data_IF_445010015743
#
_entry.id   IF_445010015743
#
_cell.length_a   1.000
_cell.length_b   1.000
_cell.length_c   1.000
_cell.angle_alpha   90.00
_cell.angle_beta   90.00
_cell.angle_gamma   90.00
#
_symmetry.space_group_name_H-M   'P 1'
#
loop_
_entity.id
_entity.type
_entity.pdbx_description
1 polymer ?
#
# COMPACT_ATOMS: atom_id res chain seq x y z
N UNK A 1 15.11 -13.55 -3.70
CA UNK A 1 14.14 -13.36 -2.67
C UNK A 1 12.70 -12.89 -2.97
N UNK A 2 11.57 -13.38 -2.41
CA UNK A 2 10.46 -12.75 -2.71
C UNK A 2 10.23 -11.29 -1.72
N UNK A 3 9.47 -10.44 -2.51
CA UNK A 3 9.15 -9.26 -2.35
C UNK A 3 8.08 -9.18 -1.73
N UNK A 4 7.75 -8.24 -0.40
CA UNK A 4 6.74 -8.32 0.55
C UNK A 4 5.72 -7.21 -0.09
N UNK A 5 4.19 -7.54 -1.02
CA UNK A 5 3.66 -6.53 -1.75
C UNK A 5 2.49 -5.54 -0.87
N UNK A 6 2.31 -4.53 -0.59
CA UNK A 6 1.62 -3.92 0.29
C UNK A 6 0.53 -3.31 -0.93
N UNK A 7 -0.47 -3.45 -1.02
CA UNK A 7 -1.99 -2.77 -1.25
C UNK A 7 -2.16 -1.25 -0.60
N UNK A 8 -2.13 -0.46 -0.76
CA UNK A 8 -2.76 0.86 -0.08
C UNK A 8 -3.97 1.82 -0.74
N UNK A 9 -4.58 2.26 -0.08
CA UNK A 9 -5.64 3.30 -0.92
C UNK A 9 -5.37 4.61 -1.01
N UNK A 10 -5.20 5.04 -2.16
CA UNK A 10 -5.32 6.50 -2.33
C UNK A 10 -5.81 7.64 -1.48
N UNK A 11 -5.16 8.45 -1.22
CA UNK A 11 -5.48 9.95 0.13
C UNK A 11 -5.00 9.24 0.79
N UNK A 12 -5.98 9.95 1.92
CA UNK A 12 -5.89 10.02 3.58
C UNK A 12 -5.38 8.63 4.19
N UNK A 13 -5.59 7.31 3.65
CA UNK A 13 -5.37 6.37 4.18
C UNK A 13 -3.70 6.36 3.80
N UNK A 14 -3.51 6.10 2.53
CA UNK A 14 -2.53 5.96 2.08
C UNK A 14 -1.03 6.58 3.01
N UNK A 15 -1.51 8.25 3.30
CA UNK A 15 -0.58 9.23 3.91
C UNK A 15 -0.39 8.80 4.79
N UNK A 16 -1.73 8.20 5.61
CA UNK A 16 -1.15 7.48 7.70
C UNK A 16 -0.47 6.82 7.20
N UNK A 17 -0.70 5.39 6.48
CA UNK A 17 -0.21 4.23 6.43
C UNK A 17 1.95 4.40 6.25
N UNK A 18 1.74 5.23 5.50
CA UNK A 18 3.15 5.63 5.35
C UNK A 18 3.97 6.62 6.58
N UNK A 19 3.18 7.05 7.17
CA UNK A 19 3.64 7.94 8.48
C UNK A 19 4.03 6.69 9.34
N UNK A 20 2.97 5.82 9.33
CA UNK A 20 3.45 4.66 10.41
C UNK A 20 4.84 3.41 9.86
N UNK A 21 4.27 3.53 8.99
CA UNK A 21 5.90 2.73 8.15
C UNK A 21 6.28 3.39 8.33
N UNK A 22 6.58 4.51 8.03
CA UNK A 22 8.30 5.50 8.40
C UNK A 22 8.82 5.65 9.76
N UNK A 23 7.36 5.54 10.88
CA UNK A 23 7.77 5.25 12.45
C UNK A 23 8.55 3.97 12.41
N UNK A 24 8.37 2.57 11.85
CA UNK A 24 8.86 1.99 11.70
C UNK A 24 9.97 1.17 11.31
N UNK A 25 10.41 2.33 10.29
CA UNK A 25 11.80 2.60 9.71
C UNK A 25 11.64 2.19 8.55
N UNK A 26 10.41 1.74 7.98
CA UNK A 26 10.15 1.47 6.64
C UNK A 26 9.90 2.16 6.02
N UNK A 27 11.29 2.74 5.21
CA UNK A 27 10.96 4.36 4.30
C UNK A 27 10.92 3.98 2.71
N UNK A 28 9.93 4.64 1.97
CA UNK A 28 10.08 4.79 0.28
C UNK A 28 10.47 6.14 0.16
N UNK A 29 11.47 6.21 -0.34
CA UNK A 29 12.12 8.10 -0.49
C UNK A 29 11.14 8.47 -2.12
N UNK A 30 10.65 7.74 -2.62
CA UNK A 30 10.27 7.61 -4.33
C UNK A 30 8.47 8.11 -3.70
N UNK A 31 7.73 7.43 -2.14
CA UNK A 31 6.09 7.87 -1.73
C UNK A 31 6.26 9.18 -1.55
N UNK A 32 7.54 9.93 -0.92
CA UNK A 32 7.50 11.10 -0.74
C UNK A 32 7.39 12.19 -1.69
N UNK A 33 7.82 11.95 -2.69
CA UNK A 33 7.01 12.71 -3.71
C UNK A 33 5.69 12.81 -4.32
N UNK A 34 5.13 13.88 -3.52
CA UNK A 34 3.45 13.94 -3.55
C UNK A 34 2.85 14.75 -5.43
N UNK A 35 4.24 14.89 -6.04
CA UNK A 35 3.59 15.17 -7.48
C UNK A 35 3.79 14.16 -8.60
N UNK A 36 4.64 13.16 -8.27
CA UNK A 36 4.64 11.49 -8.68
C UNK A 36 3.55 10.63 -9.14
N UNK A 37 2.94 10.94 -10.01
CA UNK A 37 1.93 10.13 -10.55
C UNK A 37 2.32 8.56 -10.49
N UNK A 38 3.32 8.25 -10.30
CA UNK A 38 3.39 6.78 -10.04
C UNK A 38 2.42 5.99 -9.11
N UNK A 39 2.29 5.20 -9.28
CA UNK A 39 1.33 4.22 -8.76
C UNK A 39 1.93 2.96 -7.89
N UNK A 40 3.42 2.67 -8.17
CA UNK A 40 4.29 1.58 -7.65
C UNK A 40 5.46 2.11 -7.40
N UNK A 41 5.85 1.75 -6.20
CA UNK A 41 7.33 2.11 -5.24
C UNK A 41 7.81 0.90 -5.06
N UNK A 42 9.30 0.80 -4.76
CA UNK A 42 9.92 -0.06 -4.42
C UNK A 42 10.96 0.35 -3.65
N UNK A 43 10.76 -0.35 -2.18
CA UNK A 43 12.26 -0.31 -1.18
C UNK A 43 12.56 -1.52 -1.30
N UNK A 44 14.18 -1.28 -2.76
CA UNK A 44 15.55 -2.73 -3.06
C UNK A 44 16.01 -2.94 -1.80
N UNK A 45 16.20 -2.23 -0.59
CA UNK A 45 16.94 -2.43 0.51
C UNK A 45 15.74 -3.58 1.40
N UNK A 46 15.07 -3.36 1.89
CA UNK A 46 13.82 -3.92 2.20
C UNK A 46 13.24 -5.01 1.75
N UNK A 47 13.06 -5.12 0.52
CA UNK A 47 12.27 -6.04 -0.17
C UNK A 47 10.69 -5.63 -0.32
N UNK A 48 10.62 -4.42 0.27
CA UNK A 48 9.05 -4.30 0.03
C UNK A 48 8.74 -3.16 -1.15
N UNK A 49 7.17 -4.04 -1.95
CA UNK A 49 6.69 -3.42 -3.19
C UNK A 49 5.35 -2.66 -2.36
N UNK A 50 4.76 -0.76 -2.45
CA UNK A 50 3.51 -0.79 -2.41
C UNK A 50 2.89 -0.70 -3.84
N UNK A 51 2.13 -0.64 -4.01
CA UNK A 51 0.62 0.11 -4.62
C UNK A 51 -0.10 0.97 -4.51
N UNK A 52 -0.48 1.48 -5.33
CA UNK A 52 -1.75 2.53 -4.94
C UNK A 52 -3.16 1.68 -5.48
N UNK A 53 -4.08 1.46 -4.77
CA UNK A 53 -5.45 0.66 -5.59
C UNK A 53 -6.83 2.13 -5.18
N UNK A 54 -7.79 1.64 -5.74
CA UNK A 54 -8.87 1.94 -4.94
C UNK A 54 -9.10 1.12 -3.62
N UNK A 55 -9.92 2.50 -3.19
CA UNK A 55 -10.50 1.16 -1.66
C UNK A 55 -11.27 0.14 -1.72
N UNK A 56 -12.07 -0.17 -2.59
CA UNK A 56 -12.92 -1.30 -3.00
C UNK A 56 -12.12 -2.81 -3.74
N UNK A 57 -11.17 -2.25 -4.77
CA UNK A 57 -9.56 -3.19 -5.29
C UNK A 57 -9.01 -3.95 -4.40
N UNK A 58 -8.70 -3.02 -3.19
CA UNK A 58 -8.15 -3.75 -2.08
C UNK A 58 -7.72 -4.89 -1.81
N UNK A 59 -9.45 -5.41 -1.51
CA UNK A 59 -9.39 -6.61 -0.29
C UNK A 59 -9.14 -8.57 -1.51
N UNK A 60 -10.12 -7.54 -3.42
CA UNK A 60 -9.75 -8.12 -4.30
C UNK A 60 -8.37 -8.90 -4.54
N UNK A 61 -7.12 -7.87 -4.77
CA UNK A 61 -5.48 -7.69 -4.49
C UNK A 61 -4.97 -8.68 -3.59
N UNK A 62 -5.77 -8.81 -2.43
CA UNK A 62 -5.34 -9.86 -1.28
C UNK A 62 -5.30 -10.98 -1.45
N UNK A 63 -6.95 -11.32 -1.75
CA UNK A 63 -7.71 -12.59 -1.87
C UNK A 63 -6.85 -13.26 -3.15
N UNK A 64 -6.71 -12.13 -4.06
CA UNK A 64 -5.99 -12.97 -5.59
C UNK A 64 -4.68 -13.38 -5.38
N UNK A 65 -3.85 -12.86 -3.88
CA UNK A 65 -2.32 -12.68 -3.80
C UNK A 65 -1.82 -11.95 -5.12
N UNK A 66 -2.26 -11.38 -5.11
CA UNK A 66 -1.17 -10.19 -5.61
C UNK A 66 -0.81 -8.90 -5.04
N UNK A 67 -1.03 -8.92 -3.79
CA UNK A 67 -0.79 -7.97 -2.37
C UNK A 67 -0.77 -9.39 -1.29
N UNK A 68 0.43 -8.82 -0.99
CA UNK A 68 0.48 -9.71 0.60
C UNK A 68 -0.01 -9.20 1.77
N UNK A 69 -0.31 -8.31 1.54
CA UNK A 69 -0.83 -6.56 2.68
C UNK A 69 -1.90 -6.49 2.10
N UNK A 70 -3.19 -6.02 2.58
CA UNK A 70 -3.98 -4.63 2.17
C UNK A 70 -4.34 -3.38 3.55
N UNK A 71 -4.26 -2.32 3.28
CA UNK A 71 -4.62 -1.47 4.25
C UNK A 71 -6.42 -0.64 3.24
N UNK A 72 -7.47 -1.01 4.20
CA UNK A 72 -8.15 -0.63 3.77
C UNK A 72 -8.91 0.19 5.10
N UNK A 73 -10.49 1.28 4.54
CA UNK A 73 -11.63 1.42 5.79
C UNK A 73 -12.28 0.27 5.88
N UNK A 74 -12.50 0.46 7.00
CA UNK A 74 -13.53 -0.73 7.69
C UNK A 74 -15.04 -1.19 6.84
N UNK A 75 -15.39 0.23 6.37
CA UNK A 75 -16.47 0.45 5.57
C UNK A 75 -16.36 -0.64 4.20
N UNK A 76 -15.15 -0.69 3.76
CA UNK A 76 -15.06 -1.63 2.16
C UNK A 76 -14.92 -2.53 2.88
N UNK A 77 -14.25 -2.96 3.85
CA UNK A 77 -14.15 -4.90 4.07
C UNK A 77 -15.71 -4.97 4.54
N UNK A 78 -16.62 -4.22 4.84
CA UNK A 78 -18.27 -4.65 5.18
C UNK A 78 -18.94 -4.96 3.83
N UNK A 79 -18.58 -3.48 2.99
CA UNK A 79 -19.44 -3.65 1.61
C UNK A 79 -18.98 -4.63 0.82
N UNK A 80 -17.36 -5.02 0.89
CA UNK A 80 -17.27 -6.35 -0.10
C UNK A 80 -17.01 -8.03 0.58
N UNK A 81 -17.31 -8.10 1.49
CA UNK A 81 -18.09 -9.43 2.59
C UNK A 81 -19.04 -9.79 2.66
#
# INVERSE_FOLDING_TARGET
MRYLTFALTKGRLASRTLDMLEQLGITCDEMKDKDSRKLIFVNEDMKLKFFLAKGPDVPTYVEYGAADIGVVGKDTIIEEG
#
